data_IF_871443014783
#
_entry.id   IF_871443014783
#
_cell.length_a   1.000
_cell.length_b   1.000
_cell.length_c   1.000
_cell.angle_alpha   90.00
_cell.angle_beta   90.00
_cell.angle_gamma   90.00
#
_symmetry.space_group_name_H-M   'P 1'
#
loop_
_entity.id
_entity.type
_entity.pdbx_description
1 polymer ?
#
# COMPACT_ATOMS: atom_id res chain seq x y z
N UNK A 1 7.51 -6.61 7.69
CA UNK A 1 8.52 -7.14 7.27
C UNK A 1 9.01 -6.83 6.30
N UNK A 2 8.46 -6.38 4.99
CA UNK A 2 9.25 -5.67 4.26
C UNK A 2 9.70 -3.81 4.54
N UNK A 3 8.67 -3.54 4.51
CA UNK A 3 8.27 -2.10 5.26
C UNK A 3 9.33 -1.75 6.36
N UNK A 4 9.81 -2.75 7.00
CA UNK A 4 10.72 -2.70 8.25
C UNK A 4 11.97 -2.77 7.62
N UNK A 5 12.71 -3.50 6.55
CA UNK A 5 13.91 -3.42 5.94
C UNK A 5 13.76 -2.29 5.16
N UNK A 6 13.07 -1.49 4.42
CA UNK A 6 12.93 0.02 4.48
C UNK A 6 13.45 1.26 5.29
N UNK A 7 13.01 0.69 6.65
CA UNK A 7 13.10 1.50 7.57
C UNK A 7 14.04 1.96 8.31
N UNK A 8 15.51 0.40 7.95
CA UNK A 8 16.60 0.05 8.60
C UNK A 8 17.54 1.62 7.71
N UNK A 9 17.30 2.08 6.68
CA UNK A 9 17.64 2.73 5.72
C UNK A 9 18.78 2.74 5.53
N UNK A 10 19.00 0.85 5.40
CA UNK A 10 20.22 0.08 4.99
C UNK A 10 20.43 -0.96 4.98
N UNK A 11 20.93 -2.05 3.89
CA UNK A 11 20.79 -3.19 3.64
C UNK A 11 20.99 -4.03 5.02
N UNK A 12 20.07 -5.15 4.88
CA UNK A 12 19.85 -5.63 6.61
C UNK A 12 19.43 -7.27 6.37
N UNK A 13 20.40 -8.27 7.16
CA UNK A 13 20.02 -9.45 6.99
C UNK A 13 18.14 -9.71 7.65
N UNK A 14 18.15 -11.06 7.30
CA UNK A 14 17.28 -11.33 7.48
C UNK A 14 16.84 -11.59 9.05
N UNK A 15 18.12 -12.42 9.66
CA UNK A 15 18.11 -12.39 10.90
C UNK A 15 17.98 -11.35 11.91
N UNK A 16 18.62 -10.26 11.41
CA UNK A 16 18.06 -8.98 11.91
C UNK A 16 16.67 -8.25 12.13
N UNK A 17 16.04 -8.62 10.87
CA UNK A 17 14.97 -8.28 10.88
C UNK A 17 13.85 -9.55 11.19
N UNK A 18 13.97 -10.44 11.67
CA UNK A 18 13.40 -11.58 12.34
C UNK A 18 13.45 -11.26 14.11
N UNK A 19 14.73 -10.87 14.32
CA UNK A 19 15.02 -10.80 15.66
C UNK A 19 13.97 -9.36 15.87
N UNK A 20 13.95 -7.74 14.88
CA UNK A 20 13.49 -7.04 15.60
C UNK A 20 11.65 -7.39 14.84
N UNK A 21 11.05 -7.98 14.80
CA UNK A 21 9.76 -8.32 14.08
C UNK A 21 9.57 -9.48 15.36
N UNK A 22 9.97 -10.09 16.18
CA UNK A 22 9.65 -11.13 17.47
C UNK A 22 10.26 -10.88 18.78
N UNK A 23 10.92 -9.59 18.70
CA UNK A 23 11.43 -9.53 19.93
C UNK A 23 10.69 -8.44 20.49
N UNK A 24 9.80 -8.43 21.22
CA UNK A 24 8.96 -7.31 22.61
C UNK A 24 10.05 -6.44 22.71
N UNK A 25 9.91 -5.21 22.77
CA UNK A 25 10.37 -3.32 23.27
C UNK A 25 11.00 -4.05 24.75
N UNK A 26 10.83 -4.81 25.24
CA UNK A 26 11.44 -5.25 26.70
C UNK A 26 12.48 -6.41 26.72
N UNK A 27 12.79 -6.75 25.33
CA UNK A 27 13.56 -7.80 25.05
C UNK A 27 13.13 -9.40 24.84
N UNK A 28 11.77 -9.38 25.33
CA UNK A 28 11.40 -11.02 25.54
C UNK A 28 11.20 -11.21 24.22
N UNK A 29 11.12 -12.39 23.49
CA UNK A 29 11.10 -13.48 22.11
C UNK A 29 9.29 -13.35 22.50
N UNK A 30 8.44 -13.15 21.01
CA UNK A 30 7.40 -13.70 21.20
C UNK A 30 6.78 -14.28 21.62
N UNK A 31 7.48 -15.95 21.24
CA UNK A 31 7.62 -17.11 21.64
C UNK A 31 8.51 -18.19 21.78
N UNK A 32 8.47 -19.36 22.02
CA UNK A 32 9.52 -20.51 21.91
C UNK A 32 10.49 -20.34 21.09
N UNK A 33 9.47 -20.69 19.57
CA UNK A 33 10.64 -20.73 18.92
C UNK A 33 11.07 -19.71 17.71
N UNK A 34 10.76 -18.57 17.97
CA UNK A 34 10.89 -17.35 18.07
C UNK A 34 12.38 -16.86 18.74
N UNK A 35 12.27 -17.70 19.71
CA UNK A 35 13.75 -17.25 20.70
C UNK A 35 14.62 -18.63 19.78
N UNK A 36 14.31 -19.59 19.64
CA UNK A 36 15.38 -21.19 19.29
C UNK A 36 15.97 -20.67 17.79
N UNK A 37 15.33 -19.90 17.02
CA UNK A 37 15.68 -19.59 15.59
C UNK A 37 17.03 -18.22 16.20
N UNK A 38 17.06 -17.48 16.52
CA UNK A 38 18.28 -16.75 16.86
C UNK A 38 19.46 -17.37 17.21
N UNK A 39 19.16 -18.11 18.50
CA UNK A 39 19.89 -19.10 19.24
C UNK A 39 20.35 -19.63 18.28
N UNK A 40 19.83 -20.46 17.38
CA UNK A 40 20.78 -21.94 16.70
C UNK A 40 21.22 -20.51 15.43
N UNK A 41 20.88 -19.45 14.62
CA UNK A 41 21.56 -18.21 14.10
C UNK A 41 23.08 -18.02 14.31
N UNK A 42 22.68 -17.55 15.53
CA UNK A 42 23.82 -16.20 16.46
C UNK A 42 25.05 -18.06 16.21
N UNK A 43 24.94 -19.01 16.85
CA UNK A 43 25.95 -19.93 16.87
C UNK A 43 26.32 -20.01 15.60
N UNK A 44 25.35 -20.43 14.27
CA UNK A 44 26.22 -20.53 13.13
C UNK A 44 27.08 -19.95 12.94
N UNK A 45 26.35 -18.27 12.70
CA UNK A 45 27.36 -16.94 12.54
C UNK A 45 28.74 -17.25 12.67
N UNK A 46 29.01 -17.26 14.96
CA UNK A 46 29.78 -17.87 15.38
C UNK A 46 31.08 -18.96 14.67
N UNK A 47 30.08 -20.13 14.31
CA UNK A 47 30.82 -21.15 13.58
C UNK A 47 31.47 -20.71 12.36
N UNK A 48 31.23 -20.43 11.25
CA UNK A 48 30.93 -19.40 9.89
C UNK A 48 32.37 -18.91 10.18
N UNK A 49 32.39 -18.10 10.82
CA UNK A 49 33.48 -16.73 10.96
C UNK A 49 34.59 -17.86 11.70
N UNK A 50 34.59 -18.79 12.33
CA UNK A 50 35.49 -19.56 13.02
C UNK A 50 35.66 -20.60 12.00
N UNK A 51 35.22 -21.05 10.95
CA UNK A 51 35.76 -22.29 9.88
C UNK A 51 36.73 -21.30 8.90
N UNK A 52 36.34 -20.07 8.45
CA UNK A 52 36.88 -19.51 7.74
C UNK A 52 38.37 -19.33 7.89
N UNK A 53 38.61 -19.33 8.89
CA UNK A 53 39.88 -19.39 9.71
C UNK A 53 40.93 -20.56 9.13
N UNK A 54 40.25 -21.50 8.91
CA UNK A 54 40.88 -22.68 8.55
C UNK A 54 40.83 -23.80 7.32
N UNK A 55 40.64 -23.14 6.11
CA UNK A 55 40.45 -23.90 4.84
C UNK A 55 41.10 -22.54 4.13
N UNK A 56 42.04 -21.90 4.20
CA UNK A 56 43.51 -22.67 3.08
C UNK A 56 43.95 -22.05 2.06
N UNK A 57 45.09 -22.49 1.16
CA UNK A 57 45.63 -23.14 1.47
C UNK A 57 47.22 -22.29 1.59
N UNK A 58 48.34 -22.88 1.85
CA UNK A 58 49.62 -22.22 1.95
C UNK A 58 50.48 -21.16 1.32
N UNK A 59 50.63 -19.92 1.83
CA UNK A 59 51.32 -18.92 1.80
C UNK A 59 51.62 -18.72 2.85
N UNK A 60 53.42 -18.65 3.49
CA UNK A 60 53.98 -18.60 4.17
C UNK A 60 53.48 -16.85 5.09
N UNK A 61 53.67 -16.56 6.23
CA UNK A 61 54.43 -15.59 6.60
C UNK A 61 53.06 -14.09 6.68
N UNK A 62 52.19 -14.12 7.46
CA UNK A 62 51.99 -13.41 8.50
C UNK A 62 51.23 -13.68 9.31
N UNK A 63 51.13 -14.34 10.44
CA UNK A 63 50.34 -14.59 11.41
C UNK A 63 50.28 -13.06 12.52
N UNK A 64 49.34 -12.22 12.44
CA UNK A 64 49.43 -11.34 13.51
C UNK A 64 47.69 -10.61 13.32
N UNK A 65 47.13 -10.96 11.99
CA UNK A 65 46.38 -9.52 11.50
C UNK A 65 45.08 -10.20 11.28
N UNK A 66 44.89 -11.64 11.07
CA UNK A 66 43.37 -11.73 10.52
C UNK A 66 42.54 -12.04 12.12
N UNK A 67 42.52 -11.99 12.78
CA UNK A 67 41.59 -12.30 14.20
C UNK A 67 40.39 -11.11 13.98
N UNK A 68 40.54 -10.04 13.43
CA UNK A 68 39.80 -8.73 13.99
C UNK A 68 38.33 -8.62 12.49
N UNK A 69 38.82 -8.82 11.51
CA UNK A 69 37.77 -8.54 10.37
C UNK A 69 37.06 -9.21 9.41
N UNK A 70 36.76 -10.60 9.36
CA UNK A 70 35.51 -10.94 8.51
C UNK A 70 34.03 -11.06 9.17
N UNK A 71 33.70 -9.47 8.24
CA UNK A 71 32.55 -9.35 8.42
C UNK A 71 31.11 -10.25 7.33
N UNK A 72 30.57 -11.23 7.40
CA UNK A 72 29.75 -12.03 6.82
C UNK A 72 28.88 -10.84 6.06
N UNK A 73 29.12 -10.77 4.91
CA UNK A 73 28.08 -10.77 3.74
C UNK A 73 26.62 -10.54 4.51
N UNK A 74 25.63 -9.90 3.67
CA UNK A 74 24.24 -10.33 4.04
C UNK A 74 23.62 -11.39 3.33
N UNK A 75 24.19 -11.72 2.40
CA UNK A 75 24.08 -13.41 1.39
C UNK A 75 24.43 -14.30 2.56
N UNK A 76 25.34 -14.31 2.50
CA UNK A 76 26.15 -15.41 3.56
C UNK A 76 25.15 -15.66 5.00
N UNK A 77 24.81 -14.37 5.53
CA UNK A 77 23.88 -13.99 6.67
C UNK A 77 22.35 -14.94 6.44
N UNK A 78 22.18 -14.74 5.30
CA UNK A 78 20.65 -15.11 4.56
C UNK A 78 20.86 -16.63 4.84
N UNK A 79 21.73 -16.64 3.95
CA UNK A 79 22.22 -18.27 3.97
C UNK A 79 21.86 -19.18 5.45
N UNK A 80 23.31 -18.59 6.21
CA UNK A 80 22.86 -19.52 7.86
C UNK A 80 21.54 -19.25 8.28
N UNK A 81 20.56 -18.24 8.09
CA UNK A 81 19.27 -17.78 8.67
C UNK A 81 18.61 -18.84 8.28
N UNK A 82 18.55 -19.23 6.80
CA UNK A 82 18.07 -20.27 6.21
C UNK A 82 17.94 -21.70 6.73
N UNK A 83 18.96 -22.08 6.84
CA UNK A 83 19.58 -22.99 7.50
C UNK A 83 19.08 -23.85 9.03
N UNK A 84 18.87 -22.47 9.82
CA UNK A 84 18.44 -22.09 11.54
C UNK A 84 17.11 -22.36 11.55
N UNK A 85 16.12 -21.99 10.63
CA UNK A 85 14.87 -21.86 10.49
C UNK A 85 14.24 -23.24 9.68
N UNK A 86 12.97 -23.23 9.96
CA UNK A 86 12.05 -24.01 9.20
C UNK A 86 11.14 -23.10 7.73
N UNK A 87 11.35 -24.01 6.93
CA UNK A 87 10.57 -23.80 5.87
C UNK A 87 9.35 -24.55 5.34
N UNK A 88 7.81 -23.84 4.82
CA UNK A 88 6.54 -24.70 4.81
C UNK A 88 7.31 -25.06 3.57
N UNK A 89 6.16 -26.05 3.17
CA UNK A 89 6.25 -27.12 1.94
C UNK A 89 6.25 -26.13 0.58
N UNK A 90 5.65 -24.51 0.66
CA UNK A 90 5.21 -23.60 -0.33
C UNK A 90 7.32 -22.80 -0.42
N UNK A 91 7.97 -23.19 0.10
CA UNK A 91 9.21 -22.86 0.48
C UNK A 91 8.90 -21.32 1.34
N UNK A 92 7.99 -21.21 1.84
CA UNK A 92 7.85 -19.65 2.94
C UNK A 92 9.17 -19.89 4.23
N UNK A 93 10.10 -19.12 4.41
CA UNK A 93 10.33 -19.09 5.75
C UNK A 93 9.69 -18.92 6.99
N UNK A 94 9.50 -19.25 7.89
CA UNK A 94 9.20 -18.68 9.47
C UNK A 94 9.30 -17.60 9.88
N UNK A 95 7.93 -16.71 9.87
CA UNK A 95 8.69 -15.69 10.47
C UNK A 95 8.83 -14.62 9.39
N UNK A 96 9.38 -15.03 7.93
CA UNK A 96 9.91 -13.91 7.00
C UNK A 96 8.72 -13.49 6.10
N UNK A 97 7.25 -14.48 6.12
CA UNK A 97 6.31 -14.37 5.17
C UNK A 97 7.43 -14.53 3.71
N UNK A 98 6.65 -13.49 3.03
CA UNK A 98 7.15 -13.54 1.26
C UNK A 98 8.38 -13.26 1.09
N UNK A 99 8.98 -12.44 1.65
CA UNK A 99 10.57 -11.58 1.78
C UNK A 99 11.43 -12.61 0.77
N UNK A 100 11.77 -14.10 1.04
CA UNK A 100 12.04 -14.81 0.56
C UNK A 100 12.28 -15.06 -0.77
N UNK A 101 11.68 -14.83 -1.50
CA UNK A 101 10.24 -15.17 -2.65
C UNK A 101 10.98 -13.57 -3.60
N UNK A 102 11.18 -12.68 -3.03
CA UNK A 102 11.82 -11.55 -4.21
C UNK A 102 13.43 -11.27 -3.50
N UNK A 103 14.31 -12.35 -3.10
CA UNK A 103 15.86 -12.39 -3.27
C UNK A 103 16.07 -13.06 -4.37
N UNK A 104 15.37 -14.28 -4.75
CA UNK A 104 15.60 -15.52 -5.44
C UNK A 104 15.04 -14.90 -6.98
N UNK A 105 14.25 -14.13 -6.88
CA UNK A 105 13.47 -13.77 -8.66
C UNK A 105 14.84 -12.72 -9.11
N UNK A 106 15.83 -12.90 -8.47
CA UNK A 106 17.21 -11.78 -9.38
C UNK A 106 17.56 -13.09 -10.52
N UNK A 107 17.14 -13.78 -10.80
CA UNK A 107 17.20 -14.39 -12.35
C UNK A 107 15.49 -14.65 -12.52
N UNK A 108 15.13 -13.86 -13.59
CA UNK A 108 14.25 -14.22 -13.86
C UNK A 108 12.35 -14.63 -13.41
N UNK A 109 12.27 -13.68 -13.19
CA UNK A 109 10.78 -13.60 -12.75
C UNK A 109 10.19 -12.50 -11.66
N UNK A 110 10.39 -10.98 -11.48
CA UNK A 110 9.49 -10.70 -11.02
C UNK A 110 8.01 -10.80 -11.27
N UNK A 111 7.82 -11.75 -10.48
CA UNK A 111 5.60 -11.57 -10.58
C UNK A 111 5.25 -10.68 -9.45
N UNK A 112 5.64 -9.21 -10.73
CA UNK A 112 4.58 -7.97 -10.33
C UNK A 112 3.68 -7.80 -11.24
N UNK A 113 3.57 -8.70 -12.18
CA UNK A 113 3.29 -8.50 -14.03
C UNK A 113 2.37 -9.94 -14.21
N UNK A 114 1.53 -10.45 -13.21
CA UNK A 114 0.77 -11.33 -13.48
C UNK A 114 -0.43 -10.40 -13.31
N UNK A 115 -0.59 -9.36 -13.87
CA UNK A 115 -1.58 -8.90 -15.21
C UNK A 115 -1.91 -9.64 -15.94
N UNK A 116 -2.14 -10.67 -16.47
CA UNK A 116 -2.54 -11.25 -18.22
C UNK A 116 -2.52 -9.82 -19.05
N UNK A 117 -2.12 -10.01 -20.14
CA UNK A 117 -1.72 -8.77 -20.83
C UNK A 117 -3.07 -8.43 -21.02
N UNK A 118 -4.16 -9.64 -21.94
CA UNK A 118 -5.32 -9.41 -22.20
C UNK A 118 -5.78 -8.27 -20.98
N UNK A 119 -5.89 -8.07 -19.68
CA UNK A 119 -6.69 -7.46 -18.76
C UNK A 119 -5.97 -6.01 -18.91
N UNK A 120 -4.50 -5.42 -19.29
CA UNK A 120 -4.15 -4.14 -19.69
C UNK A 120 -4.82 -3.38 -20.68
N UNK A 121 -4.59 -4.32 -21.52
CA UNK A 121 -5.52 -4.02 -22.62
C UNK A 121 -7.31 -3.51 -22.53
N UNK A 122 -7.84 -4.35 -21.61
CA UNK A 122 -9.08 -4.12 -21.22
C UNK A 122 -8.86 -2.72 -20.41
N UNK A 123 -7.75 -3.04 -19.83
CA UNK A 123 -8.22 -1.44 -18.73
C UNK A 123 -7.82 0.10 -19.77
N UNK A 124 -7.06 -0.19 -21.10
CA UNK A 124 -6.48 0.75 -21.67
C UNK A 124 -8.28 0.97 -22.78
N UNK A 125 -8.82 0.14 -23.32
CA UNK A 125 -10.22 0.38 -24.02
C UNK A 125 -11.32 0.79 -23.03
N UNK A 126 -11.10 0.73 -21.55
CA UNK A 126 -12.34 1.08 -20.65
C UNK A 126 -11.97 2.51 -20.49
N UNK A 127 -10.88 3.10 -20.26
CA UNK A 127 -10.44 4.44 -20.00
C UNK A 127 -10.64 4.97 -21.21
N UNK A 128 -10.60 4.58 -22.52
CA UNK A 128 -10.97 5.16 -23.83
C UNK A 128 -12.36 5.31 -24.13
N UNK A 129 -12.92 4.21 -23.68
CA UNK A 129 -14.78 3.88 -24.29
C UNK A 129 -14.86 5.84 -22.85
N UNK A 130 -14.41 5.48 -21.44
CA UNK A 130 -14.89 6.30 -20.39
C UNK A 130 -14.88 7.62 -21.01
N UNK A 131 -13.41 8.14 -21.53
CA UNK A 131 -13.40 9.39 -22.06
C UNK A 131 -14.21 9.87 -23.14
N UNK A 132 -14.45 8.88 -24.38
CA UNK A 132 -15.34 9.12 -25.43
C UNK A 132 -17.06 9.31 -24.88
N UNK A 133 -17.51 8.87 -23.66
CA UNK A 133 -18.77 8.54 -22.54
C UNK A 133 -18.17 10.36 -22.04
N UNK A 134 -17.70 10.74 -21.63
CA UNK A 134 -17.55 12.14 -21.22
C UNK A 134 -17.71 13.48 -21.88
N UNK A 135 -16.83 12.82 -23.00
CA UNK A 135 -16.73 13.88 -24.08
C UNK A 135 -18.48 14.21 -24.67
N UNK A 136 -19.11 13.01 -25.06
CA UNK A 136 -20.71 12.88 -25.34
C UNK A 136 -21.43 13.23 -24.42
N UNK A 137 -21.55 13.40 -23.02
CA UNK A 137 -21.81 13.67 -22.29
C UNK A 137 -22.10 15.20 -21.78
N UNK A 138 -20.90 15.42 -22.01
CA UNK A 138 -20.23 16.91 -21.79
C UNK A 138 -20.73 17.81 -22.89
N UNK A 139 -21.32 17.79 -24.35
CA UNK A 139 -21.52 18.10 -25.36
C UNK A 139 -23.33 18.30 -25.12
N UNK A 140 -23.72 17.26 -23.96
CA UNK A 140 -24.88 17.13 -24.31
C UNK A 140 -25.16 18.26 -23.32
N UNK A 141 -24.58 18.25 -21.83
CA UNK A 141 -24.94 18.76 -21.00
C UNK A 141 -25.09 20.28 -21.57
N UNK A 142 -23.79 20.67 -21.93
CA UNK A 142 -23.55 22.03 -22.73
C UNK A 142 -25.07 22.57 -23.76
N UNK A 143 -25.53 21.61 -24.29
CA UNK A 143 -27.18 21.95 -25.20
C UNK A 143 -28.02 22.04 -24.02
N UNK A 144 -28.22 21.19 -22.72
CA UNK A 144 -29.26 21.49 -21.67
C UNK A 144 -28.90 22.88 -21.24
N UNK A 145 -27.88 23.10 -21.12
CA UNK A 145 -27.46 24.03 -20.20
C UNK A 145 -27.71 25.79 -20.88
N UNK A 146 -27.19 25.68 -22.22
CA UNK A 146 -27.49 26.43 -22.81
C UNK A 146 -29.18 27.06 -23.42
N UNK A 147 -30.18 26.09 -23.18
CA UNK A 147 -31.72 26.13 -23.48
C UNK A 147 -31.57 26.68 -22.10
N UNK A 148 -31.46 25.43 -20.64
CA UNK A 148 -31.87 26.51 -19.76
C UNK A 148 -31.41 28.16 -19.60
N UNK A 149 -30.64 28.48 -19.65
CA UNK A 149 -29.94 29.92 -19.70
C UNK A 149 -30.99 30.89 -20.46
N UNK A 150 -31.48 30.14 -21.45
CA UNK A 150 -32.70 30.84 -22.73
C UNK A 150 -34.02 31.02 -21.60
N UNK A 151 -34.06 29.81 -21.50
CA UNK A 151 -35.46 29.95 -20.59
C UNK A 151 -35.25 30.36 -19.29
N UNK A 152 -34.30 30.51 -18.41
CA UNK A 152 -34.44 31.68 -17.36
C UNK A 152 -34.35 32.97 -18.15
N UNK A 153 -33.83 33.34 -19.11
CA UNK A 153 -33.50 34.98 -19.12
C UNK A 153 -34.44 35.36 -19.84
N UNK A 154 -35.99 34.37 -20.68
CA UNK A 154 -37.06 34.72 -20.71
C UNK A 154 -37.91 34.79 -19.54
N UNK A 155 -37.68 33.94 -18.91
CA UNK A 155 -38.78 34.10 -17.53
C UNK A 155 -37.98 35.62 -16.68
N UNK A 156 -37.01 35.52 -16.54
CA UNK A 156 -36.39 36.80 -15.65
C UNK A 156 -37.35 38.65 -16.82
N UNK A 157 -37.41 38.35 -18.48
CA UNK A 157 -38.14 39.52 -18.97
C UNK A 157 -39.13 39.46 -18.67
N UNK A 158 -39.81 38.47 -18.85
CA UNK A 158 -41.28 38.54 -18.34
C UNK A 158 -41.24 38.73 -17.44
N UNK A 159 -40.95 38.63 -16.06
CA UNK A 159 -40.84 38.94 -14.78
C UNK A 159 -40.69 40.31 -14.52
N UNK A 160 -39.59 40.56 -15.04
CA UNK A 160 -39.75 42.29 -15.08
C UNK A 160 -40.57 43.13 -16.17
N UNK A 161 -40.81 42.71 -16.77
CA UNK A 161 -42.50 43.15 -17.51
C UNK A 161 -43.66 42.83 -16.79
N UNK A 162 -43.50 42.16 -15.37
CA UNK A 162 -44.82 41.48 -14.54
C UNK A 162 -44.80 42.53 -13.22
N UNK A 163 -43.44 42.95 -13.45
CA UNK A 163 -43.15 43.85 -12.01
C UNK A 163 -44.25 45.11 -11.78
N UNK A 164 -44.87 45.08 -10.82
CA UNK A 164 -45.56 46.16 -10.66
C UNK A 164 -44.84 47.71 -11.05
N UNK A 165 -44.85 48.65 -11.42
CA UNK A 165 -44.08 49.83 -11.00
C UNK A 165 -44.66 50.26 -9.78
N UNK A 166 -43.78 50.69 -9.07
CA UNK A 166 -44.28 51.05 -7.65
C UNK A 166 -44.79 52.29 -7.46
N UNK A 167 -45.90 52.37 -7.09
CA UNK A 167 -46.88 53.45 -6.36
C UNK A 167 -47.84 52.68 -5.21
N UNK A 168 -47.63 53.29 -4.38
CA UNK A 168 -47.53 52.71 -2.43
C UNK A 168 -49.46 52.65 -2.50
N UNK A 169 -49.27 51.89 -1.12
CA UNK A 169 -50.32 51.85 -0.14
C UNK A 169 -51.46 51.46 -0.01
N UNK A 170 -51.82 50.18 1.07
CA UNK A 170 -53.00 49.79 1.71
C UNK A 170 -53.73 48.99 1.22
N UNK A 171 -54.11 47.96 1.19
CA UNK A 171 -54.95 47.83 3.20
C UNK A 171 -54.96 46.17 3.29
N UNK A 172 -54.54 45.86 5.07
CA UNK A 172 -55.03 44.48 5.40
C UNK A 172 -56.30 43.86 4.86
N UNK A 173 -56.32 42.14 5.15
CA UNK A 173 -57.09 41.40 5.51
C UNK A 173 -56.54 40.00 5.60
N UNK A 174 -55.90 39.28 6.54
CA UNK A 174 -56.57 38.75 7.67
C UNK A 174 -56.41 37.06 7.47
N UNK A 175 -55.26 36.46 7.79
CA UNK A 175 -55.45 34.69 7.94
C UNK A 175 -55.97 35.16 9.59
N UNK A 176 -56.28 33.67 10.01
CA UNK A 176 -55.67 32.08 9.95
C UNK A 176 -56.53 31.00 9.83
N UNK A 177 -55.58 29.91 9.33
CA UNK A 177 -55.97 28.60 9.19
C UNK A 177 -54.93 27.26 9.23
N UNK A 178 -54.57 27.07 10.54
CA UNK A 178 -53.24 26.26 10.96
C UNK A 178 -54.30 24.90 10.69
N UNK A 179 -53.31 23.77 9.89
CA UNK A 179 -53.22 22.75 10.85
C UNK A 179 -52.09 22.11 10.08
N UNK A 180 -51.27 21.38 10.67
CA UNK A 180 -49.82 21.08 10.08
C UNK A 180 -49.85 19.27 9.44
N UNK A 181 -49.33 19.03 8.13
CA UNK A 181 -48.89 17.84 7.43
C UNK A 181 -47.67 17.49 8.20
N UNK A 182 -47.71 16.63 8.78
CA UNK A 182 -46.45 15.22 9.06
C UNK A 182 -45.30 15.76 8.23
N UNK A 183 -43.94 15.34 8.53
CA UNK A 183 -42.74 14.63 7.38
C UNK A 183 -42.94 12.84 7.31
N UNK A 184 -42.83 12.45 6.66
CA UNK A 184 -42.16 10.75 6.55
C UNK A 184 -41.40 10.66 6.57
N UNK A 185 -41.15 9.79 8.11
CA UNK A 185 -40.00 9.25 8.50
C UNK A 185 -39.47 8.24 8.01
N UNK A 186 -37.90 7.98 7.65
CA UNK A 186 -37.32 6.89 7.07
C UNK A 186 -37.48 5.72 7.27
N UNK A 187 -37.64 4.14 6.58
CA UNK A 187 -37.55 3.03 6.65
C UNK A 187 -36.09 2.64 6.73
N UNK A 188 -35.77 1.78 7.41
CA UNK A 188 -34.29 1.13 7.77
C UNK A 188 -34.76 -0.41 7.85
N UNK A 189 -33.96 -1.06 6.82
CA UNK A 189 -33.61 -2.86 6.75
C UNK A 189 -33.52 -3.22 5.98
#
# INVERSE_FOLDING_TARGET
MQQEMEEFGRPVSWGEVFQRTHTKPDGIFVDFKAQQVPEAYEKQLNEAMSEEDLQGPGISGNSSQRSTQLTLTIEQKNEIFRKCTQTDPKGIIFGLGELPLMVDSGKGKESFASSTMPELSQIQDQLHEAQHKIDTEEEENARRDEEHRKAQEKISEISKLLSPTDAPASAQDKEPGITPLDPPAPATA
#
